data_IF_897972610735
#
_entry.id   IF_897972610735
#
_cell.length_a   1.000
_cell.length_b   1.000
_cell.length_c   1.000
_cell.angle_alpha   90.00
_cell.angle_beta   90.00
_cell.angle_gamma   90.00
#
_symmetry.space_group_name_H-M   'P 1'
#
loop_
_entity.id
_entity.type
_entity.pdbx_description
1 polymer ?
#
# COMPACT_ATOMS: atom_id res chain seq x y z
N UNK A 1 -32.64 9.94 -7.18
CA UNK A 1 -33.21 9.88 -8.46
C UNK A 1 -32.09 9.76 -9.40
N UNK A 2 -30.87 9.24 -9.46
CA UNK A 2 -29.73 9.19 -10.07
C UNK A 2 -29.96 9.27 -11.15
N UNK A 3 -29.30 10.68 -12.69
CA UNK A 3 -29.42 10.74 -14.17
C UNK A 3 -29.14 9.62 -14.35
N UNK A 4 -30.10 8.88 -15.96
CA UNK A 4 -29.26 7.71 -16.56
C UNK A 4 -28.14 8.58 -17.17
N UNK A 5 -26.91 7.59 -17.38
CA UNK A 5 -26.01 7.75 -17.89
C UNK A 5 -26.38 7.58 -19.59
N UNK A 6 -25.98 8.72 -20.18
CA UNK A 6 -26.17 8.39 -21.96
C UNK A 6 -25.23 7.62 -22.20
N UNK A 7 -25.79 6.47 -22.98
CA UNK A 7 -25.11 5.61 -23.59
C UNK A 7 -24.34 6.34 -24.84
N UNK A 8 -22.70 6.20 -24.85
CA UNK A 8 -22.67 7.17 -26.27
C UNK A 8 -23.32 6.76 -27.32
N UNK A 9 -24.02 7.92 -28.04
CA UNK A 9 -24.72 7.70 -29.45
C UNK A 9 -23.78 6.77 -30.77
N UNK A 10 -23.75 5.58 -30.99
CA UNK A 10 -23.37 4.70 -32.35
C UNK A 10 -23.60 5.58 -33.03
N UNK A 11 -22.55 5.68 -33.85
CA UNK A 11 -22.64 6.90 -35.57
C UNK A 11 -22.80 5.48 -36.34
N UNK A 12 -23.83 5.81 -37.46
CA UNK A 12 -24.12 4.52 -38.70
C UNK A 12 -22.76 4.30 -39.31
N UNK A 13 -21.98 4.86 -39.27
CA UNK A 13 -20.65 4.12 -39.87
C UNK A 13 -20.18 3.78 -38.56
N UNK A 14 -19.78 3.52 -37.58
CA UNK A 14 -19.84 2.38 -36.32
C UNK A 14 -20.59 1.49 -36.61
N UNK A 15 -21.98 1.37 -36.52
CA UNK A 15 -22.76 0.32 -37.00
C UNK A 15 -22.38 -0.73 -38.27
N UNK A 16 -21.96 -0.02 -39.11
CA UNK A 16 -21.49 -0.72 -40.60
C UNK A 16 -20.62 -1.41 -40.31
N UNK A 17 -19.56 -0.72 -39.73
CA UNK A 17 -18.45 -1.19 -39.57
C UNK A 17 -18.57 -2.32 -38.44
N UNK A 18 -18.95 -2.74 -37.66
CA UNK A 18 -19.62 -3.79 -36.88
C UNK A 18 -20.15 -4.98 -37.32
N UNK A 19 -21.76 -4.15 -37.92
CA UNK A 19 -22.11 -5.54 -38.67
C UNK A 19 -20.99 -6.41 -39.95
N UNK A 20 -20.43 -5.70 -40.76
CA UNK A 20 -19.39 -6.01 -41.40
C UNK A 20 -18.00 -7.08 -40.80
N UNK A 21 -17.82 -6.60 -39.26
CA UNK A 21 -16.77 -7.29 -38.62
C UNK A 21 -17.78 -8.90 -38.06
N UNK A 22 -19.40 -8.39 -37.98
CA UNK A 22 -19.48 -9.51 -37.21
C UNK A 22 -19.91 -10.86 -38.27
N UNK A 23 -20.20 -10.77 -39.65
CA UNK A 23 -19.96 -11.15 -40.64
C UNK A 23 -18.91 -12.51 -41.22
N UNK A 24 -17.69 -11.19 -41.29
CA UNK A 24 -16.46 -11.60 -41.91
C UNK A 24 -15.67 -12.59 -40.42
N UNK A 25 -16.07 -12.34 -39.47
CA UNK A 25 -15.52 -13.28 -38.71
C UNK A 25 -16.88 -14.52 -37.67
N UNK A 26 -17.68 -14.12 -38.32
CA UNK A 26 -19.25 -15.36 -37.66
C UNK A 26 -19.25 -15.34 -36.62
N UNK A 27 -18.92 -14.39 -36.36
CA UNK A 27 -18.93 -13.44 -34.18
C UNK A 27 -19.93 -14.49 -34.38
N UNK A 28 -20.17 -15.23 -33.14
CA UNK A 28 -20.88 -15.82 -32.35
C UNK A 28 -20.96 -16.18 -30.82
N UNK A 29 -19.65 -16.42 -30.61
CA UNK A 29 -19.62 -16.27 -28.93
C UNK A 29 -18.59 -15.20 -28.60
N UNK A 30 -18.33 -14.85 -27.15
CA UNK A 30 -16.94 -13.37 -26.92
C UNK A 30 -15.79 -14.34 -27.12
N UNK A 31 -15.33 -15.34 -27.30
CA UNK A 31 -13.87 -16.07 -27.89
C UNK A 31 -13.77 -15.41 -29.17
N UNK A 32 -14.79 -15.44 -30.27
CA UNK A 32 -14.98 -15.33 -31.72
C UNK A 32 -14.39 -13.67 -31.38
N UNK A 33 -15.24 -12.96 -30.61
CA UNK A 33 -14.82 -11.46 -30.57
C UNK A 33 -13.57 -10.94 -29.85
N UNK A 34 -13.06 -11.58 -28.97
CA UNK A 34 -11.31 -11.77 -29.15
C UNK A 34 -10.50 -11.94 -29.63
N UNK A 35 -11.04 -13.16 -30.88
CA UNK A 35 -10.13 -13.40 -31.69
C UNK A 35 -10.06 -12.13 -32.73
N UNK A 36 -11.11 -11.86 -33.03
CA UNK A 36 -11.71 -10.77 -34.19
C UNK A 36 -10.65 -9.86 -33.96
N UNK A 37 -10.73 -9.44 -32.28
CA UNK A 37 -10.17 -7.89 -32.13
C UNK A 37 -8.91 -7.96 -32.22
N UNK A 38 -7.99 -9.39 -32.06
CA UNK A 38 -7.01 -9.58 -31.90
C UNK A 38 -6.43 -9.69 -33.29
N UNK A 39 -6.79 -10.01 -34.63
CA UNK A 39 -6.56 -10.70 -35.90
C UNK A 39 -6.52 -8.37 -36.42
N UNK A 40 -8.15 -7.89 -36.07
CA UNK A 40 -7.69 -6.47 -36.12
C UNK A 40 -6.83 -5.63 -35.65
N UNK A 41 -6.41 -5.49 -34.44
CA UNK A 41 -5.49 -4.59 -33.77
C UNK A 41 -4.01 -5.24 -34.45
N UNK A 42 -3.84 -6.27 -35.03
CA UNK A 42 -2.30 -7.07 -35.73
C UNK A 42 -2.69 -6.19 -37.03
N UNK A 43 -3.51 -6.06 -38.00
CA UNK A 43 -3.56 -5.57 -38.90
C UNK A 43 -3.32 -4.41 -38.89
N UNK A 44 -3.72 -3.74 -37.70
CA UNK A 44 -4.24 -1.82 -37.62
C UNK A 44 -2.30 -1.47 -37.30
N UNK A 45 -2.33 -1.98 -36.47
CA UNK A 45 -0.69 -1.58 -36.07
C UNK A 45 0.40 -1.96 -37.24
N UNK A 46 0.02 -2.99 -38.02
CA UNK A 46 0.96 -2.95 -39.30
C UNK A 46 1.07 -1.96 -40.26
N UNK A 47 -0.24 -1.89 -40.53
CA UNK A 47 -0.60 -0.84 -41.74
C UNK A 47 0.06 0.11 -40.91
N UNK A 48 -0.63 0.90 -39.76
CA UNK A 48 0.41 2.12 -39.27
C UNK A 48 1.91 2.17 -40.11
N UNK A 49 1.96 1.01 -39.40
CA UNK A 49 3.85 1.15 -39.27
C UNK A 49 4.44 1.06 -40.80
N UNK A 50 3.40 0.70 -41.23
CA UNK A 50 3.89 0.69 -43.01
C UNK A 50 3.91 2.20 -43.57
N UNK A 51 2.81 2.74 -42.89
CA UNK A 51 2.18 4.26 -42.89
C UNK A 51 3.77 5.23 -42.41
N UNK A 52 3.98 4.60 -41.17
CA UNK A 52 5.14 5.64 -40.24
C UNK A 52 6.30 5.62 -41.85
N UNK A 53 6.32 4.50 -41.86
CA UNK A 53 7.40 3.76 -42.50
C UNK A 53 7.65 5.01 -44.21
N UNK A 54 6.68 4.73 -44.71
CA UNK A 54 6.70 5.71 -45.62
C UNK A 54 6.78 7.04 -45.39
N UNK A 55 6.63 8.16 -44.25
CA UNK A 55 6.41 9.04 -44.25
C UNK A 55 7.45 9.40 -43.59
N UNK A 56 8.31 8.58 -42.88
CA UNK A 56 10.12 8.61 -42.71
C UNK A 56 11.03 8.80 -43.77
N UNK A 57 10.52 7.88 -45.07
CA UNK A 57 10.98 8.16 -46.08
C UNK A 57 11.02 9.37 -46.95
N UNK A 58 9.74 9.95 -46.75
CA UNK A 58 9.48 11.06 -47.90
C UNK A 58 10.15 12.60 -46.82
N UNK A 59 10.02 12.17 -45.83
CA UNK A 59 11.01 12.85 -44.99
C UNK A 59 12.25 13.42 -45.61
N UNK A 60 13.15 12.18 -45.33
CA UNK A 60 14.42 12.23 -45.50
C UNK A 60 14.50 12.66 -46.60
N UNK A 61 13.88 11.87 -48.05
CA UNK A 61 14.18 12.69 -49.07
C UNK A 61 13.22 14.08 -49.44
N UNK A 62 12.82 14.73 -48.81
CA UNK A 62 13.00 16.26 -48.75
C UNK A 62 13.89 16.37 -48.19
N UNK A 63 14.52 16.35 -47.25
CA UNK A 63 15.70 16.57 -46.49
C UNK A 63 17.01 16.37 -47.31
N UNK A 64 16.66 15.90 -48.11
CA UNK A 64 18.03 14.93 -49.03
C UNK A 64 17.41 14.67 -50.09
N UNK A 65 17.72 15.11 -51.62
CA UNK A 65 17.31 14.91 -52.81
C UNK A 65 18.40 13.63 -53.37
N UNK A 66 19.01 13.57 -52.68
CA UNK A 66 20.00 12.13 -53.18
C UNK A 66 19.63 10.75 -52.60
N UNK A 67 18.98 11.40 -51.71
CA UNK A 67 18.60 9.85 -50.51
C UNK A 67 17.68 9.52 -51.15
N UNK A 68 18.64 7.83 -51.07
CA UNK A 68 17.83 6.48 -51.92
C UNK A 68 17.70 5.15 -50.39
N UNK A 69 16.11 4.91 -50.40
CA UNK A 69 16.06 4.15 -50.13
C UNK A 69 14.92 2.89 -50.35
N UNK A 70 14.97 1.55 -49.74
CA UNK A 70 14.22 0.99 -50.80
C UNK A 70 13.44 -0.28 -49.50
N UNK A 71 12.52 -0.52 -49.63
CA UNK A 71 11.98 -1.65 -48.74
C UNK A 71 12.67 -3.08 -49.17
N UNK A 72 12.93 -3.14 -47.71
CA UNK A 72 13.64 -4.82 -47.52
C UNK A 72 13.03 -5.97 -46.74
N UNK A 73 11.38 -6.21 -46.93
CA UNK A 73 10.66 -6.89 -46.24
C UNK A 73 10.32 -6.96 -45.12
N UNK A 74 10.31 -7.95 -44.71
CA UNK A 74 9.71 -7.92 -42.97
C UNK A 74 10.51 -8.80 -42.15
N UNK A 75 9.98 -7.91 -40.69
CA UNK A 75 10.40 -9.12 -39.44
C UNK A 75 9.21 -9.16 -38.59
N UNK A 76 9.29 -10.94 -38.37
CA UNK A 76 8.05 -11.09 -37.66
C UNK A 76 8.44 -10.84 -35.98
N UNK A 77 7.39 -10.61 -35.34
CA UNK A 77 7.27 -9.87 -34.14
C UNK A 77 6.10 -10.57 -33.75
N UNK A 78 6.29 -10.87 -32.19
CA UNK A 78 5.19 -10.69 -31.51
C UNK A 78 4.74 -10.10 -30.33
N UNK A 79 3.50 -9.51 -29.89
CA UNK A 79 3.47 -8.47 -29.40
C UNK A 79 2.23 -9.41 -28.44
N UNK A 80 2.63 -8.72 -27.30
CA UNK A 80 1.56 -9.22 -26.07
C UNK A 80 0.30 -7.94 -26.05
N UNK A 81 -0.79 -8.35 -25.87
CA UNK A 81 -1.81 -7.00 -26.08
C UNK A 81 -2.62 -8.10 -25.26
N UNK A 82 -4.13 -6.71 -24.60
CA UNK A 82 -5.06 -7.17 -23.38
C UNK A 82 -5.88 -8.37 -24.83
N UNK A 83 -5.59 -8.80 -25.41
CA UNK A 83 -6.61 -9.13 -26.17
C UNK A 83 -6.07 -10.98 -26.96
N UNK A 84 -4.59 -11.04 -26.45
CA UNK A 84 -3.82 -12.46 -26.58
C UNK A 84 -2.62 -11.78 -26.62
N UNK A 85 -1.64 -13.03 -27.50
CA UNK A 85 -0.59 -13.21 -28.23
C UNK A 85 -0.93 -12.38 -29.81
N UNK A 86 -0.34 -11.37 -30.09
CA UNK A 86 -0.93 -10.40 -31.63
C UNK A 86 0.88 -10.87 -32.71
N UNK A 87 0.64 -11.28 -33.54
CA UNK A 87 1.38 -11.88 -34.78
C UNK A 87 1.73 -10.52 -35.70
N UNK A 88 2.94 -9.74 -35.59
CA UNK A 88 2.95 -8.70 -36.69
C UNK A 88 4.15 -9.03 -37.14
N UNK A 89 4.37 -7.95 -38.36
CA UNK A 89 5.37 -7.96 -39.41
C UNK A 89 5.80 -6.72 -39.64
N UNK A 90 6.98 -6.28 -38.85
CA UNK A 90 7.22 -5.25 -38.86
C UNK A 90 8.05 -5.12 -40.00
N UNK A 91 7.62 -3.61 -40.81
CA UNK A 91 8.25 -3.54 -41.99
C UNK A 91 9.80 -2.71 -42.12
N UNK A 92 11.06 -3.51 -42.49
CA UNK A 92 12.36 -3.07 -43.19
C UNK A 92 12.54 -2.37 -44.29
N UNK A 93 13.61 -1.21 -44.01
CA UNK A 93 14.14 -0.28 -45.24
C UNK A 93 15.85 -1.15 -45.42
N UNK A 94 16.01 -1.05 -46.25
CA UNK A 94 17.27 -1.06 -46.74
C UNK A 94 18.54 -0.51 -46.11
N UNK A 95 18.45 0.60 -45.68
CA UNK A 95 18.99 1.67 -44.94
C UNK A 95 19.72 1.48 -43.22
N UNK A 96 18.24 0.35 -42.86
CA UNK A 96 18.04 0.37 -41.42
C UNK A 96 17.68 1.82 -40.61
N UNK A 97 17.47 2.73 -41.50
CA UNK A 97 16.85 4.22 -41.29
C UNK A 97 15.80 4.07 -40.46
N UNK A 98 14.67 3.02 -40.74
CA UNK A 98 13.44 3.34 -40.27
C UNK A 98 13.19 2.91 -38.55
N UNK A 99 13.08 3.65 -37.82
CA UNK A 99 12.71 3.44 -36.38
C UNK A 99 10.96 3.32 -35.76
N UNK A 100 10.58 2.85 -35.89
CA UNK A 100 9.02 2.43 -35.48
C UNK A 100 8.55 3.23 -34.27
N UNK A 101 7.48 4.29 -34.21
CA UNK A 101 7.08 4.89 -32.77
C UNK A 101 6.20 3.84 -32.91
N UNK A 102 5.39 3.85 -33.26
CA UNK A 102 3.72 3.21 -32.56
C UNK A 102 4.47 1.71 -32.05
N UNK A 103 5.70 0.75 -32.29
CA UNK A 103 6.23 -0.34 -31.84
C UNK A 103 7.20 -0.33 -31.76
N UNK A 104 7.60 0.31 -30.34
CA UNK A 104 9.11 0.81 -30.55
C UNK A 104 10.34 -0.85 -30.58
N UNK A 105 11.26 -1.17 -31.05
CA UNK A 105 12.06 -1.97 -31.64
C UNK A 105 12.17 -2.31 -30.31
N UNK A 106 12.43 -2.61 -29.47
CA UNK A 106 12.42 -3.47 -28.11
C UNK A 106 11.36 -3.51 -27.27
N UNK A 107 10.23 -2.74 -27.45
CA UNK A 107 9.05 -3.41 -26.68
C UNK A 107 8.22 -4.45 -27.49
N UNK A 108 7.80 -5.29 -26.84
CA UNK A 108 6.59 -6.53 -26.97
C UNK A 108 5.60 -6.35 -26.33
N UNK A 109 5.19 -5.54 -25.34
CA UNK A 109 4.24 -5.45 -24.61
C UNK A 109 3.26 -4.18 -24.99
N UNK A 110 2.15 -4.46 -24.96
CA UNK A 110 0.64 -3.11 -25.19
C UNK A 110 -0.13 -3.08 -24.57
N UNK A 111 0.36 -4.23 -23.61
CA UNK A 111 -1.03 -4.94 -23.18
C UNK A 111 -1.13 -4.04 -21.77
N UNK A 112 -0.06 -3.13 -21.31
CA UNK A 112 0.06 -2.44 -19.97
C UNK A 112 -0.15 -3.67 -18.87
N UNK A 113 0.41 -4.58 -19.12
CA UNK A 113 0.33 -5.55 -18.42
C UNK A 113 1.26 -5.57 -16.98
N UNK A 114 2.22 -4.54 -17.05
CA UNK A 114 3.02 -3.86 -15.99
C UNK A 114 2.03 -3.63 -14.81
N UNK A 115 1.30 -2.66 -15.14
CA UNK A 115 0.75 -2.22 -14.15
C UNK A 115 -0.33 -3.13 -13.63
N UNK A 116 -0.85 -4.13 -14.25
CA UNK A 116 -1.47 -5.12 -14.00
C UNK A 116 -1.13 -6.27 -12.80
N UNK A 117 0.24 -6.45 -13.36
CA UNK A 117 1.20 -7.31 -12.22
C UNK A 117 1.50 -7.04 -11.33
N UNK A 118 1.59 -5.34 -10.88
CA UNK A 118 1.64 -4.38 -9.43
C UNK A 118 1.14 -4.79 -8.75
N UNK A 119 -0.72 -3.84 -9.36
CA UNK A 119 -2.20 -4.43 -8.93
C UNK A 119 -2.14 -5.75 -8.11
N UNK A 120 -1.77 -6.90 -8.79
CA UNK A 120 -2.38 -7.83 -8.56
C UNK A 120 -0.71 -8.73 -7.30
N UNK A 121 -0.09 -8.02 -7.32
CA UNK A 121 1.13 -8.32 -6.24
C UNK A 121 0.61 -7.11 -5.13
N UNK A 122 0.30 -6.20 -5.35
CA UNK A 122 -0.38 -5.13 -4.00
C UNK A 122 -1.42 -6.06 -3.52
N UNK A 123 -2.09 -7.09 -3.96
CA UNK A 123 -3.24 -7.81 -3.34
C UNK A 123 -2.85 -8.92 -2.71
N UNK A 124 -1.45 -9.11 -2.61
CA UNK A 124 -1.01 -10.48 -2.21
C UNK A 124 -0.26 -11.82 -2.86
N UNK A 125 -0.78 -11.54 -3.97
CA UNK A 125 -0.35 -12.52 -4.88
C UNK A 125 0.97 -12.89 -5.24
N UNK A 126 1.58 -14.31 -5.07
CA UNK A 126 2.70 -14.48 -5.53
C UNK A 126 2.93 -14.48 -7.12
N UNK A 127 4.52 -14.20 -7.47
CA UNK A 127 4.44 -14.56 -8.67
C UNK A 127 4.11 -15.59 -9.60
N UNK A 128 3.97 -17.13 -9.15
CA UNK A 128 3.30 -18.03 -9.77
C UNK A 128 1.75 -17.60 -10.03
N UNK A 129 1.28 -17.42 -8.98
CA UNK A 129 -0.22 -16.89 -9.29
C UNK A 129 -0.35 -15.84 -9.85
N UNK A 130 0.23 -15.12 -9.98
CA UNK A 130 0.20 -14.18 -11.16
C UNK A 130 0.26 -14.69 -12.32
N UNK A 131 1.60 -15.18 -12.72
CA UNK A 131 2.10 -15.89 -14.36
C UNK A 131 0.54 -16.83 -14.39
N UNK A 132 -0.06 -17.71 -13.44
CA UNK A 132 -1.23 -18.39 -14.02
C UNK A 132 -2.47 -17.21 -14.09
N UNK A 133 -2.73 -16.52 -13.49
CA UNK A 133 -3.88 -15.46 -13.68
C UNK A 133 -3.35 -14.36 -14.56
N UNK A 134 -2.37 -14.35 -15.47
CA UNK A 134 -2.02 -13.28 -16.66
C UNK A 134 -2.41 -14.57 -17.51
N UNK A 135 -2.19 -16.04 -17.45
CA UNK A 135 -2.36 -16.84 -18.63
C UNK A 135 -3.75 -17.15 -18.43
N UNK A 136 -4.62 -17.54 -17.86
CA UNK A 136 -6.19 -17.50 -17.57
C UNK A 136 -6.79 -16.51 -18.42
N UNK A 137 -6.04 -15.13 -18.26
CA UNK A 137 -7.29 -14.07 -18.55
C UNK A 137 -6.70 -13.69 -19.87
N UNK A 138 -5.63 -13.66 -20.50
CA UNK A 138 -5.06 -12.86 -21.64
C UNK A 138 -4.00 -14.21 -22.70
N UNK A 139 -4.29 -15.20 -22.07
CA UNK A 139 -3.92 -16.35 -23.04
C UNK A 139 -2.69 -16.74 -23.48
N UNK A 140 -1.73 -15.94 -22.95
CA UNK A 140 -0.34 -15.87 -23.00
C UNK A 140 0.21 -15.72 -21.53
N UNK A 141 2.10 -16.48 -21.80
CA UNK A 141 2.42 -16.96 -20.74
C UNK A 141 3.46 -15.83 -20.16
N UNK A 142 3.59 -15.56 -18.92
CA UNK A 142 4.48 -14.63 -18.12
C UNK A 142 5.50 -15.25 -16.95
N UNK A 143 6.82 -15.05 -17.39
CA UNK A 143 7.18 -15.93 -16.62
C UNK A 143 7.69 -15.35 -14.88
N UNK A 144 7.65 -15.85 -13.67
CA UNK A 144 7.69 -15.61 -12.94
C UNK A 144 9.02 -14.37 -12.69
N UNK A 145 9.85 -14.45 -13.17
CA UNK A 145 11.15 -13.78 -13.39
C UNK A 145 10.68 -12.65 -13.96
N UNK A 146 9.99 -12.38 -15.08
CA UNK A 146 9.25 -10.88 -15.67
C UNK A 146 8.16 -10.48 -14.08
N UNK A 147 7.50 -11.02 -13.64
CA UNK A 147 6.79 -10.68 -12.68
C UNK A 147 7.89 -9.83 -11.62
N UNK A 148 8.91 -10.74 -11.23
CA UNK A 148 9.53 -10.25 -10.23
C UNK A 148 10.23 -9.22 -10.75
N UNK A 149 10.88 -8.62 -12.16
CA UNK A 149 11.88 -7.68 -12.97
C UNK A 149 10.83 -6.89 -12.88
N UNK A 150 9.35 -7.12 -13.12
CA UNK A 150 8.24 -5.78 -13.20
C UNK A 150 8.11 -5.16 -11.41
N UNK A 151 7.77 -6.11 -10.76
CA UNK A 151 7.54 -5.27 -9.46
C UNK A 151 9.13 -5.05 -8.74
N UNK A 152 10.19 -5.29 -9.37
CA UNK A 152 11.62 -4.71 -8.74
C UNK A 152 11.37 -3.01 -8.84
N UNK A 153 11.05 -2.58 -10.32
CA UNK A 153 10.80 -1.45 -11.34
C UNK A 153 10.35 -0.49 -10.11
N UNK A 154 9.69 -0.55 -8.99
CA UNK A 154 8.83 0.09 -7.76
C UNK A 154 10.19 0.31 -6.50
N UNK A 155 11.23 -0.57 -6.70
CA UNK A 155 12.22 -0.07 -5.76
C UNK A 155 12.50 1.35 -5.17
N UNK A 156 13.34 2.27 -6.75
CA UNK A 156 13.61 3.33 -6.20
C UNK A 156 12.35 4.17 -6.02
N UNK A 157 11.69 3.59 -6.28
CA UNK A 157 10.20 4.93 -5.62
C UNK A 157 9.90 4.47 -4.23
N UNK A 158 10.05 3.13 -3.88
CA UNK A 158 9.96 2.90 -1.99
C UNK A 158 11.15 3.82 -1.70
N UNK A 159 12.49 3.75 -2.22
CA UNK A 159 13.80 4.04 -1.49
C UNK A 159 13.62 5.95 -1.40
N UNK A 160 12.88 6.53 -2.30
CA UNK A 160 12.86 7.55 -2.33
C UNK A 160 11.83 7.95 -1.77
N UNK A 161 10.39 7.29 -1.23
CA UNK A 161 9.43 7.75 -0.30
C UNK A 161 9.92 7.47 0.96
N UNK A 162 11.03 6.23 1.35
CA UNK A 162 11.31 6.26 2.77
C UNK A 162 12.23 7.33 3.16
N UNK A 163 12.72 8.19 1.80
CA UNK A 163 13.86 9.35 2.35
C UNK A 163 13.31 10.47 2.36
N UNK A 164 11.85 10.51 1.76
CA UNK A 164 10.90 12.22 1.49
C UNK A 164 11.04 12.66 3.02
N UNK A 165 11.22 14.37 2.77
CA UNK A 165 11.23 14.90 3.53
C UNK A 165 9.78 14.89 4.54
N UNK A 166 9.50 14.76 5.74
CA UNK A 166 8.56 15.06 6.86
C UNK A 166 8.12 16.29 7.24
N UNK A 167 6.73 16.62 7.71
CA UNK A 167 6.68 17.89 8.30
C UNK A 167 7.26 17.66 9.89
N UNK A 168 7.37 19.28 10.46
CA UNK A 168 8.32 19.34 10.99
C UNK A 168 7.68 18.71 12.43
N UNK A 169 6.43 19.20 12.98
CA UNK A 169 4.94 18.63 13.65
C UNK A 169 4.53 17.43 13.23
N UNK A 170 4.05 17.19 14.19
CA UNK A 170 3.30 15.42 14.12
C UNK A 170 2.32 15.40 15.63
N UNK A 171 1.49 16.23 15.52
CA UNK A 171 0.52 16.34 17.53
C UNK A 171 0.13 14.76 17.15
N UNK A 172 0.45 13.57 16.43
CA UNK A 172 -0.07 12.59 17.31
C UNK A 172 0.15 11.43 16.32
N UNK A 173 1.12 10.50 16.88
CA UNK A 173 2.08 9.70 16.04
C UNK A 173 1.74 8.27 16.56
N UNK A 174 1.34 7.40 15.24
CA UNK A 174 1.05 5.90 15.98
C UNK A 174 2.16 4.68 15.46
N UNK A 175 2.43 3.75 16.37
CA UNK A 175 3.22 2.61 15.96
C UNK A 175 2.60 1.59 16.56
N UNK A 176 2.74 0.68 15.19
CA UNK A 176 2.48 -0.58 14.93
C UNK A 176 2.96 -1.88 14.66
N UNK A 177 2.90 -3.42 14.90
CA UNK A 177 3.77 -3.79 14.38
C UNK A 177 2.92 -5.20 13.62
N UNK A 178 3.26 -5.58 12.53
CA UNK A 178 2.69 -6.97 12.33
C UNK A 178 3.84 -7.94 12.08
N UNK A 179 3.61 -9.04 12.40
CA UNK A 179 4.40 -10.23 11.63
C UNK A 179 4.20 -10.77 10.66
N UNK A 180 5.06 -11.14 9.75
CA UNK A 180 5.24 -11.91 8.88
C UNK A 180 6.20 -13.43 8.98
N UNK A 181 5.53 -14.56 8.17
CA UNK A 181 6.50 -15.25 7.79
C UNK A 181 7.55 -14.67 6.36
N UNK A 182 8.82 -14.50 6.80
CA UNK A 182 10.00 -14.65 5.70
C UNK A 182 10.54 -15.68 5.71
N UNK A 183 11.24 -15.74 4.20
CA UNK A 183 11.93 -17.08 4.01
C UNK A 183 13.94 -16.12 4.44
N UNK A 184 14.47 -16.59 5.09
CA UNK A 184 16.17 -16.12 5.25
C UNK A 184 16.89 -17.40 4.88
N UNK A 185 17.59 -17.23 4.02
CA UNK A 185 18.84 -18.01 4.02
C UNK A 185 18.40 -19.62 4.28
N UNK A 186 16.75 -19.49 3.13
CA UNK A 186 16.40 -20.86 3.41
C UNK A 186 15.02 -21.38 4.51
N UNK A 187 15.45 -20.90 5.22
CA UNK A 187 14.59 -20.92 6.72
C UNK A 187 13.70 -19.67 6.71
N UNK A 188 12.16 -20.30 7.12
CA UNK A 188 11.48 -19.33 7.18
C UNK A 188 11.57 -19.06 8.47
N UNK A 189 11.66 -17.85 8.90
CA UNK A 189 11.82 -16.94 9.86
C UNK A 189 10.58 -15.79 10.11
N UNK A 190 10.16 -15.60 11.47
CA UNK A 190 9.07 -14.33 11.88
C UNK A 190 10.18 -12.91 11.89
N UNK A 191 8.90 -12.13 10.66
CA UNK A 191 9.98 -10.85 11.19
C UNK A 191 9.03 -9.64 11.44
N UNK A 192 8.93 -8.46 11.78
CA UNK A 192 8.20 -8.30 12.03
C UNK A 192 8.41 -6.84 11.00
N UNK A 193 6.82 -6.51 10.32
CA UNK A 193 6.27 -5.05 10.07
C UNK A 193 6.09 -4.11 10.81
N UNK A 194 6.95 -3.07 11.08
CA UNK A 194 6.87 -1.85 11.97
C UNK A 194 6.05 -0.88 11.07
N UNK A 195 5.09 -0.11 11.28
CA UNK A 195 4.24 0.95 11.11
C UNK A 195 4.36 2.04 11.49
N UNK A 196 4.68 3.27 10.94
CA UNK A 196 4.57 4.61 11.52
C UNK A 196 3.56 5.26 10.38
N UNK A 197 2.47 5.84 11.56
CA UNK A 197 1.49 6.51 10.86
C UNK A 197 1.51 7.99 11.58
N UNK A 198 1.83 8.95 11.21
CA UNK A 198 1.61 10.38 11.76
C UNK A 198 -0.01 10.96 12.05
N UNK A 199 -0.35 11.62 12.35
CA UNK A 199 -1.24 12.74 11.70
C UNK A 199 -1.11 14.44 12.20
N UNK A 200 -1.05 15.02 10.98
CA UNK A 200 -0.19 16.30 10.74
C UNK A 200 -1.06 17.39 11.43
N UNK A 201 -0.64 18.78 11.48
CA UNK A 201 -1.13 19.95 11.91
C UNK A 201 -2.59 20.09 11.63
N UNK A 202 -3.32 19.60 9.69
CA UNK A 202 -4.09 19.79 9.30
C UNK A 202 -5.15 18.59 9.64
N UNK A 203 -5.01 17.69 10.37
CA UNK A 203 -5.57 16.73 10.41
C UNK A 203 -5.36 15.34 9.51
N UNK A 204 -4.60 15.36 8.47
CA UNK A 204 -4.30 14.06 7.57
C UNK A 204 -3.62 12.87 8.22
N UNK A 205 -4.26 11.89 7.60
CA UNK A 205 -3.41 11.00 8.27
C UNK A 205 -2.09 10.44 6.82
N UNK A 206 -0.68 10.49 7.29
CA UNK A 206 0.11 9.82 6.69
C UNK A 206 1.10 8.91 7.56
N UNK A 207 1.81 7.82 5.86
CA UNK A 207 2.18 7.07 7.09
C UNK A 207 3.75 7.07 6.50
N UNK A 208 4.50 7.02 7.51
CA UNK A 208 5.81 7.75 7.90
C UNK A 208 6.84 6.99 7.25
N UNK A 209 6.70 5.96 7.64
CA UNK A 209 7.78 5.07 7.84
C UNK A 209 7.05 3.48 7.55
N UNK A 210 8.03 2.48 7.03
CA UNK A 210 7.51 1.03 6.89
C UNK A 210 8.92 0.39 7.15
N UNK A 211 9.40 -0.30 8.28
CA UNK A 211 10.41 -0.86 8.33
C UNK A 211 9.93 -2.65 9.03
N UNK A 212 11.11 -3.29 8.21
CA UNK A 212 11.35 -4.70 8.65
C UNK A 212 12.04 -4.95 9.26
N UNK A 213 12.00 -5.81 10.83
CA UNK A 213 12.97 -6.20 11.44
C UNK A 213 12.85 -7.32 12.17
N UNK A 214 13.68 -8.04 12.98
CA UNK A 214 13.58 -9.44 13.36
C UNK A 214 13.11 -9.35 14.80
N UNK A 215 14.06 -7.80 15.36
CA UNK A 215 14.16 -8.36 16.69
C UNK A 215 13.47 -6.22 17.57
N UNK A 216 12.94 -6.33 18.66
CA UNK A 216 12.46 -5.42 19.16
C UNK A 216 13.88 -5.05 20.04
N UNK A 217 14.46 -3.70 19.80
CA UNK A 217 15.07 -2.89 21.35
C UNK A 217 15.36 -1.75 20.92
N UNK A 218 15.37 -1.09 22.46
CA UNK A 218 16.20 0.52 22.48
C UNK A 218 16.59 1.04 21.33
N UNK A 219 17.62 0.24 20.54
CA UNK A 219 18.85 0.72 19.76
C UNK A 219 18.36 0.50 18.35
N UNK A 220 16.86 -0.32 18.36
CA UNK A 220 16.14 -0.41 17.00
C UNK A 220 15.68 0.47 16.94
N UNK A 221 14.89 1.07 18.04
CA UNK A 221 13.74 2.27 18.01
C UNK A 221 14.20 3.29 17.91
N UNK A 222 15.68 3.42 18.58
CA UNK A 222 16.42 4.95 18.67
C UNK A 222 16.93 5.62 16.75
N UNK A 223 16.81 3.99 16.53
CA UNK A 223 17.44 4.04 15.31
C UNK A 223 16.23 4.95 14.03
N UNK A 224 15.30 4.09 14.53
CA UNK A 224 14.22 4.30 13.47
C UNK A 224 13.01 5.93 14.12
N UNK A 225 13.46 6.33 14.73
CA UNK A 225 12.83 7.71 15.58
C UNK A 225 13.78 8.33 15.21
N UNK A 226 15.40 8.23 15.25
CA UNK A 226 16.49 8.97 14.71
C UNK A 226 16.20 9.32 13.32
N UNK A 227 15.58 8.40 12.39
CA UNK A 227 15.58 8.36 10.81
C UNK A 227 14.46 9.50 10.82
N UNK A 228 13.27 9.34 11.14
CA UNK A 228 11.93 10.59 11.14
C UNK A 228 12.74 11.98 11.68
N UNK A 229 14.01 11.86 12.43
CA UNK A 229 14.11 13.41 12.90
C UNK A 229 15.05 13.81 11.63
N UNK A 230 16.57 13.03 10.87
CA UNK A 230 16.46 13.10 10.04
C UNK A 230 16.35 13.79 8.25
N UNK A 231 14.54 13.34 8.55
CA UNK A 231 13.54 13.47 7.58
C UNK A 231 13.17 14.85 8.00
N UNK A 232 13.60 15.52 9.08
CA UNK A 232 12.91 17.10 9.84
C UNK A 232 11.87 16.73 10.26
N UNK A 233 11.66 16.04 10.84
CA UNK A 233 10.54 15.97 12.46
C UNK A 233 11.45 16.46 13.51
N UNK A 234 11.05 17.43 13.87
CA UNK A 234 11.31 18.40 14.87
C UNK A 234 10.46 17.67 16.25
N UNK A 235 9.39 17.48 16.27
CA UNK A 235 8.93 17.78 17.30
C UNK A 235 6.97 16.36 17.35
N UNK A 236 6.65 16.07 18.13
CA UNK A 236 5.77 14.93 18.55
C UNK A 236 5.32 14.72 19.94
N UNK A 237 3.58 15.91 19.89
CA UNK A 237 3.34 16.12 20.88
C UNK A 237 2.94 14.47 21.37
N UNK A 238 1.97 13.46 21.31
CA UNK A 238 2.05 12.31 21.48
C UNK A 238 2.52 11.10 20.75
N UNK A 239 2.94 10.14 21.24
CA UNK A 239 3.29 8.95 20.47
C UNK A 239 2.76 7.48 21.19
N UNK A 240 1.61 7.10 20.63
CA UNK A 240 0.80 5.62 20.75
C UNK A 240 1.36 4.39 20.14
N UNK A 241 2.07 3.68 20.67
CA UNK A 241 2.33 2.56 20.24
C UNK A 241 1.97 1.07 21.39
N UNK A 242 2.27 -0.20 21.09
CA UNK A 242 2.10 -1.23 21.50
C UNK A 242 3.34 -0.98 22.46
N UNK A 243 3.51 -1.77 23.28
CA UNK A 243 4.01 -2.11 24.88
C UNK A 243 5.27 -3.14 23.87
N UNK A 244 5.77 -2.36 22.97
CA UNK A 244 6.87 -2.79 21.86
C UNK A 244 8.01 -2.75 22.79
N UNK A 245 9.48 -3.62 23.18
CA UNK A 245 10.32 -3.66 23.96
C UNK A 245 10.79 -2.36 24.09
N UNK A 246 11.84 -1.72 24.53
CA UNK A 246 12.50 -0.71 24.76
C UNK A 246 12.01 0.66 23.78
N UNK A 247 10.79 0.84 23.67
CA UNK A 247 10.25 2.18 22.46
C UNK A 247 9.98 3.14 23.72
N UNK A 248 9.68 2.79 24.97
CA UNK A 248 9.86 4.26 25.69
C UNK A 248 11.30 4.75 26.06
N UNK A 249 12.51 3.84 26.28
CA UNK A 249 13.69 4.37 26.43
C UNK A 249 13.94 4.95 25.26
N UNK A 250 13.52 4.65 23.87
CA UNK A 250 13.79 5.15 23.25
C UNK A 250 13.18 6.60 22.29
N UNK A 251 11.67 6.88 22.86
CA UNK A 251 10.99 8.04 22.88
C UNK A 251 11.80 9.35 23.78
N UNK A 252 12.11 8.71 24.72
CA UNK A 252 12.77 9.69 26.12
C UNK A 252 14.46 10.02 25.29
N UNK A 253 15.18 9.22 24.31
CA UNK A 253 16.61 9.37 23.77
C UNK A 253 15.97 10.56 22.70
N UNK A 254 15.32 9.97 21.50
CA UNK A 254 15.14 10.74 20.34
C UNK A 254 13.72 12.00 20.66
N UNK A 255 12.60 12.30 21.26
CA UNK A 255 11.72 12.66 21.87
C UNK A 255 11.38 13.05 23.02
N UNK A 256 12.49 13.94 24.09
CA UNK A 256 12.17 13.68 25.08
C UNK A 256 11.22 14.45 26.12
N UNK A 257 10.19 15.20 25.18
CA UNK A 257 9.72 16.27 25.13
C UNK A 257 8.12 15.39 24.87
N UNK A 258 7.86 14.13 24.10
CA UNK A 258 6.83 13.58 23.87
C UNK A 258 6.12 12.67 24.60
N UNK A 259 4.82 13.10 24.85
CA UNK A 259 4.25 12.04 25.60
C UNK A 259 3.90 10.53 24.87
N UNK A 260 4.70 9.83 25.53
CA UNK A 260 4.36 7.95 25.72
C UNK A 260 3.20 8.18 25.71
N UNK A 261 2.29 6.66 25.01
CA UNK A 261 1.05 6.67 25.34
C UNK A 261 0.71 5.12 24.80
N UNK A 262 0.42 4.30 25.99
CA UNK A 262 0.21 2.24 25.53
C UNK A 262 -0.70 2.53 24.71
N UNK A 263 -0.93 1.62 23.88
CA UNK A 263 -1.88 1.35 23.30
C UNK A 263 -3.34 1.03 24.11
N UNK A 264 -4.49 1.29 24.40
CA UNK A 264 -5.39 0.72 25.29
C UNK A 264 -6.25 -0.11 24.62
N UNK A 265 -6.41 -0.54 23.20
CA UNK A 265 -6.83 -1.52 22.46
C UNK A 265 -6.18 -2.49 22.44
N UNK A 266 -4.29 -2.50 22.51
CA UNK A 266 -3.93 -3.98 22.70
C UNK A 266 -3.41 -3.92 24.03
N UNK A 267 -3.60 -3.09 25.21
CA UNK A 267 -3.76 -3.47 26.22
C UNK A 267 -5.28 -4.81 27.04
N UNK A 268 -6.20 -3.94 26.32
CA UNK A 268 -7.55 -4.61 26.31
C UNK A 268 -7.35 -5.78 25.55
N UNK A 269 -7.00 -5.95 24.15
CA UNK A 269 -7.14 -7.11 23.69
C UNK A 269 -6.46 -8.52 24.20
N UNK A 270 -4.55 -8.57 24.54
CA UNK A 270 -4.05 -8.41 25.24
C UNK A 270 -4.87 -9.21 26.61
N UNK A 271 -5.07 -8.64 27.44
CA UNK A 271 -6.15 -9.40 29.05
C UNK A 271 -6.72 -9.97 28.44
N UNK A 272 -7.92 -9.91 27.72
CA UNK A 272 -8.66 -10.60 26.98
C UNK A 272 -8.18 -11.76 26.59
N UNK A 273 -6.77 -12.00 26.10
CA UNK A 273 -6.95 -13.41 25.42
C UNK A 273 -7.06 -14.36 26.00
N UNK A 274 -6.37 -14.48 27.26
CA UNK A 274 -6.62 -15.85 27.86
C UNK A 274 -7.80 -16.13 28.70
N UNK A 275 -9.23 -14.75 28.44
CA UNK A 275 -10.35 -14.97 29.38
C UNK A 275 -11.09 -15.93 28.12
N UNK A 276 -12.07 -17.02 29.14
CA UNK A 276 -12.96 -17.64 28.48
C UNK A 276 -14.45 -16.54 27.87
N UNK A 277 -14.57 -17.22 26.59
CA UNK A 277 -15.87 -16.68 26.31
C UNK A 277 -17.29 -15.94 26.43
N UNK A 278 -17.47 -16.86 27.69
CA UNK A 278 -18.48 -16.14 28.69
C UNK A 278 -17.96 -15.25 29.58
N UNK A 279 -17.05 -14.69 29.45
CA UNK A 279 -16.55 -13.82 30.38
C UNK A 279 -16.44 -12.28 29.79
N UNK A 280 -15.61 -12.73 28.53
CA UNK A 280 -15.08 -11.82 28.28
C UNK A 280 -15.99 -10.29 27.67
N UNK A 281 -16.96 -10.58 27.66
CA UNK A 281 -18.08 -9.13 27.69
C UNK A 281 -18.24 -8.94 28.76
N UNK A 282 -18.19 -9.27 29.73
CA UNK A 282 -18.18 -8.85 30.90
C UNK A 282 -17.02 -8.12 31.55
N UNK A 283 -15.86 -8.67 31.51
CA UNK A 283 -14.51 -8.37 31.61
C UNK A 283 -14.61 -6.92 30.72
N UNK A 284 -14.63 -7.31 29.64
CA UNK A 284 -14.66 -5.86 28.95
C UNK A 284 -14.69 -4.48 28.90
N UNK A 285 -16.31 -4.72 29.71
CA UNK A 285 -17.01 -3.64 29.95
C UNK A 285 -16.61 -3.46 31.47
N UNK A 286 -15.85 -4.05 32.06
CA UNK A 286 -14.99 -3.70 33.29
C UNK A 286 -13.51 -2.57 33.00
N UNK A 287 -13.34 -3.21 32.03
CA UNK A 287 -11.99 -2.37 31.47
C UNK A 287 -12.27 -1.02 31.10
N UNK A 288 -13.53 -1.48 30.62
CA UNK A 288 -14.14 0.43 30.27
C UNK A 288 -13.95 1.43 31.55
N UNK A 289 -14.35 0.67 32.42
CA UNK A 289 -14.29 1.73 33.58
C UNK A 289 -12.99 2.41 33.51
N UNK A 290 -11.88 1.30 33.92
CA UNK A 290 -10.69 2.12 33.80
C UNK A 290 -10.32 3.37 33.23
N UNK A 291 -10.27 2.78 31.30
CA UNK A 291 -9.82 4.08 30.71
C UNK A 291 -10.98 4.95 30.11
N UNK A 292 -12.22 4.79 30.67
CA UNK A 292 -13.60 6.21 30.16
C UNK A 292 -13.45 6.63 31.77
N UNK A 293 -12.55 6.23 32.98
CA UNK A 293 -12.86 7.52 33.97
C UNK A 293 -12.49 9.01 34.21
N UNK A 294 -12.91 9.59 34.85
CA UNK A 294 -13.01 11.24 34.48
C UNK A 294 -10.91 11.74 34.50
N UNK A 295 -10.43 11.18 35.39
CA UNK A 295 -9.42 11.29 35.92
C UNK A 295 -8.08 10.16 36.17
N UNK A 296 -6.86 10.39 36.40
CA UNK A 296 -6.36 9.44 36.44
C UNK A 296 -6.52 8.33 38.18
N UNK A 297 -6.80 9.36 38.98
CA UNK A 297 -7.18 8.69 40.13
C UNK A 297 -8.11 7.92 40.23
N UNK A 298 -8.77 8.30 39.64
CA UNK A 298 -9.98 7.54 39.44
C UNK A 298 -10.32 6.27 38.75
N UNK A 299 -9.22 6.29 37.19
CA UNK A 299 -8.79 5.43 36.49
C UNK A 299 -8.09 4.10 36.95
N UNK A 300 -7.25 4.98 38.63
CA UNK A 300 -6.35 3.51 39.31
C UNK A 300 -7.02 2.89 39.90
N UNK A 301 -8.10 3.97 40.47
CA UNK A 301 -9.24 3.34 41.85
C UNK A 301 -10.00 2.36 40.91
N UNK A 302 -10.47 2.12 39.73
CA UNK A 302 -11.04 1.24 38.84
C UNK A 302 -10.12 0.04 38.64
N UNK A 303 -9.04 0.50 37.98
CA UNK A 303 -8.24 -0.68 37.76
C UNK A 303 -7.80 -1.61 39.11
N UNK A 304 -7.79 -1.17 40.20
CA UNK A 304 -7.58 -2.08 41.66
C UNK A 304 -9.13 -2.74 41.69
N UNK A 305 -9.90 -2.17 41.71
CA UNK A 305 -11.13 -2.51 41.82
C UNK A 305 -11.61 -4.10 40.23
N UNK A 306 -11.06 -3.83 39.45
CA UNK A 306 -11.38 -4.48 38.38
C UNK A 306 -9.93 -5.96 38.65
N UNK A 307 -8.96 -5.52 38.92
CA UNK A 307 -7.96 -6.72 39.60
C UNK A 307 -8.44 -7.45 40.73
N UNK A 308 -9.42 -6.87 41.83
CA UNK A 308 -9.38 -7.70 43.11
C UNK A 308 -11.10 -8.80 42.67
N UNK A 309 -11.48 -7.90 41.34
CA UNK A 309 -12.83 -8.97 41.04
C UNK A 309 -12.10 -10.37 39.84
N UNK A 310 -11.10 -10.12 39.17
CA UNK A 310 -11.05 -10.91 38.23
C UNK A 310 -9.74 -11.62 38.67
N UNK A 311 -8.95 -11.15 39.50
CA UNK A 311 -7.20 -12.05 39.95
C UNK A 311 -7.59 -13.29 40.46
N UNK A 312 -8.91 -13.50 41.01
CA UNK A 312 -9.22 -15.01 41.53
C UNK A 312 -9.79 -15.87 40.19
N UNK A 313 -10.37 -15.38 39.30
CA UNK A 313 -10.70 -16.52 38.16
C UNK A 313 -9.69 -16.06 36.80
N UNK A 314 -8.99 -15.39 36.34
CA UNK A 314 -7.73 -15.24 35.74
C UNK A 314 -6.70 -14.47 36.43
N UNK A 315 -5.78 -14.84 37.56
CA UNK A 315 -4.57 -14.47 37.75
C UNK A 315 -3.75 -14.21 36.88
N UNK A 316 -3.12 -12.40 37.27
CA UNK A 316 -1.58 -11.93 36.43
C UNK A 316 -3.00 -11.23 34.97
N UNK A 317 -4.11 -11.20 34.92
CA UNK A 317 -4.63 -10.89 33.67
C UNK A 317 -4.06 -9.45 33.56
N UNK A 318 -4.50 -8.72 35.13
CA UNK A 318 -4.74 -7.53 35.35
C UNK A 318 -2.76 -6.73 35.69
N UNK A 319 -1.76 -7.74 35.82
CA UNK A 319 -0.69 -7.32 35.59
C UNK A 319 0.08 -6.72 34.98
N UNK A 320 -0.57 -6.70 33.87
CA UNK A 320 0.17 -5.94 32.63
C UNK A 320 -0.37 -3.97 32.77
N UNK A 321 -1.98 -4.25 33.24
CA UNK A 321 -2.35 -2.74 33.42
C UNK A 321 -1.30 -2.37 34.71
N UNK A 322 -1.30 -2.79 35.97
CA UNK A 322 -0.40 -2.04 37.25
C UNK A 322 0.78 -2.06 37.04
N UNK A 323 1.73 -2.90 35.99
CA UNK A 323 3.04 -2.91 35.80
C UNK A 323 3.36 -1.43 34.52
N UNK A 324 2.33 -1.41 34.37
CA UNK A 324 2.95 0.02 33.16
C UNK A 324 1.42 0.81 33.40
N UNK A 325 0.96 1.20 34.30
CA UNK A 325 -0.17 2.53 34.51
C UNK A 325 1.05 3.93 34.18
N UNK A 326 2.21 3.96 34.57
CA UNK A 326 2.95 4.87 33.89
C UNK A 326 2.92 5.64 32.14
N UNK A 327 2.48 4.59 31.70
CA UNK A 327 2.47 4.54 30.32
C UNK A 327 1.22 4.66 29.91
N UNK A 328 0.27 4.06 30.60
CA UNK A 328 -1.32 4.39 30.57
C UNK A 328 -2.18 5.52 30.81
N UNK A 329 -1.51 5.81 32.20
CA UNK A 329 -2.27 7.11 32.44
C UNK A 329 -1.72 8.53 32.20
N UNK A 330 -0.82 8.62 30.98
CA UNK A 330 -0.63 9.84 30.14
C UNK A 330 -1.29 10.70 29.86
N UNK A 331 -3.26 9.45 29.18
CA UNK A 331 -4.31 10.18 28.12
C UNK A 331 -5.06 10.69 29.22
N UNK A 332 -4.87 10.29 30.80
CA UNK A 332 -5.74 11.14 31.26
C UNK A 332 -5.99 13.04 31.75
N UNK A 333 -4.59 12.95 31.25
CA UNK A 333 -4.20 14.64 30.75
C UNK A 333 -5.24 15.62 29.76
N UNK A 334 -5.71 14.78 28.41
CA UNK A 334 -6.23 15.06 27.80
C UNK A 334 -7.95 14.91 27.58
N UNK A 335 -8.55 15.94 27.08
CA UNK A 335 -10.44 15.74 26.66
C UNK A 335 -10.79 14.75 26.59
N UNK A 336 -12.09 13.94 26.62
CA UNK A 336 -12.51 12.55 26.12
C UNK A 336 -12.81 12.54 24.16
N UNK A 337 -12.56 13.58 23.75
CA UNK A 337 -12.36 14.04 22.60
C UNK A 337 -10.92 13.61 21.95
N UNK A 338 -9.75 14.18 22.47
CA UNK A 338 -8.78 13.67 22.09
C UNK A 338 -8.39 12.24 22.78
N UNK A 339 -8.67 11.86 23.79
CA UNK A 339 -8.45 10.40 24.27
C UNK A 339 -8.76 9.74 23.63
N UNK A 340 -10.29 9.82 22.79
CA UNK A 340 -10.80 8.73 21.87
C UNK A 340 -10.40 8.59 20.72
N UNK A 341 -9.27 9.78 19.90
CA UNK A 341 -8.28 9.40 18.90
C UNK A 341 -6.69 8.92 19.76
N UNK A 342 -6.18 9.12 20.81
CA UNK A 342 -5.14 8.71 21.40
C UNK A 342 -5.61 7.12 21.63
N UNK A 343 -6.65 6.91 22.11
CA UNK A 343 -6.52 4.99 22.39
C UNK A 343 -7.40 4.61 21.40
N UNK A 344 -7.93 5.26 20.00
CA UNK A 344 -8.34 4.21 19.26
C UNK A 344 -7.71 3.90 17.97
N UNK A 345 -6.95 2.71 17.64
CA UNK A 345 -6.16 2.67 16.78
C UNK A 345 -6.95 2.35 15.50
N UNK A 346 -8.40 3.29 15.30
CA UNK A 346 -9.13 3.27 14.09
C UNK A 346 -8.06 3.75 13.13
N UNK A 347 -7.13 5.44 13.03
CA UNK A 347 -6.13 5.64 12.14
C UNK A 347 -5.27 4.22 11.21
N UNK A 348 -4.81 3.93 12.40
CA UNK A 348 -3.93 2.26 11.64
C UNK A 348 -4.70 1.02 11.52
N UNK A 349 -5.65 1.39 11.63
CA UNK A 349 -6.64 0.36 11.40
C UNK A 349 -6.59 -0.21 10.53
N UNK A 350 -6.93 0.59 9.10
CA UNK A 350 -7.51 0.27 8.03
C UNK A 350 -6.24 -0.21 7.49
N UNK A 351 -5.18 0.46 7.82
CA UNK A 351 -3.27 -0.34 7.43
C UNK A 351 -3.42 -1.21 7.78
N UNK A 352 -3.53 -1.72 8.82
CA UNK A 352 -3.86 -3.33 9.64
C UNK A 352 -4.27 -4.07 9.04
N UNK A 353 -5.47 -3.98 8.66
CA UNK A 353 -6.40 -4.73 7.87
C UNK A 353 -5.82 -5.39 6.72
N UNK A 354 -5.20 -3.97 5.91
CA UNK A 354 -4.72 -4.45 4.52
C UNK A 354 -3.18 -5.34 4.71
N UNK A 355 -2.81 -5.06 5.48
CA UNK A 355 -1.41 -5.64 5.60
C UNK A 355 -1.96 -7.19 6.31
N UNK A 356 -2.95 -6.86 7.22
CA UNK A 356 -3.14 -8.69 7.67
C UNK A 356 -3.80 -9.39 6.71
N UNK A 357 -4.89 -8.90 5.41
CA UNK A 357 -5.29 -9.68 4.02
C UNK A 357 -4.20 -9.66 3.37
N UNK A 358 -2.85 -9.02 3.29
CA UNK A 358 -1.60 -9.92 2.64
C UNK A 358 -1.21 -11.40 3.41
N UNK A 359 -0.76 -10.94 4.33
CA UNK A 359 -0.45 -12.06 5.71
C UNK A 359 -1.44 -13.37 5.19
N UNK A 360 -2.70 -13.00 5.25
CA UNK A 360 -3.86 -14.24 4.74
C UNK A 360 -3.68 -14.81 3.06
N UNK A 361 -3.47 -13.53 2.01
CA UNK A 361 -3.05 -13.95 0.60
C UNK A 361 -1.59 -15.01 0.62
N UNK A 362 -1.03 -14.52 1.16
CA UNK A 362 0.69 -15.11 1.14
C UNK A 362 1.22 -15.40 2.56
N UNK A 363 0.93 -16.65 2.50
CA UNK A 363 1.76 -17.40 3.99
C UNK A 363 2.90 -16.78 4.22
N UNK A 364 4.12 -17.01 2.98
CA UNK A 364 5.17 -17.04 3.28
C UNK A 364 6.42 -16.18 2.28
N UNK A 365 6.74 -14.92 2.50
CA UNK A 365 7.19 -13.87 1.41
C UNK A 365 8.93 -14.69 1.26
N UNK A 366 8.88 -14.29 0.50
CA UNK A 366 10.59 -15.18 -0.70
C UNK A 366 12.08 -14.33 -0.15
N UNK A 367 11.96 -13.43 0.64
CA UNK A 367 12.51 -12.32 1.14
C UNK A 367 12.04 -10.63 1.73
N UNK A 368 12.84 -10.36 2.52
CA UNK A 368 12.41 -8.56 3.32
C UNK A 368 11.93 -7.86 2.24
N UNK A 369 12.83 -7.52 0.96
CA UNK A 369 12.31 -7.11 -0.27
C UNK A 369 11.07 -7.33 -0.52
N UNK A 370 10.60 -8.20 -1.22
CA UNK A 370 9.39 -9.21 -1.47
C UNK A 370 8.05 -8.33 -0.34
N UNK A 371 8.64 -8.58 1.20
CA UNK A 371 7.89 -8.31 1.62
C UNK A 371 7.42 -6.40 1.90
N UNK A 372 8.27 -5.80 1.88
CA UNK A 372 8.64 -4.86 1.82
C UNK A 372 7.97 -3.98 0.48
N UNK A 373 8.17 -4.67 -1.11
CA UNK A 373 7.03 -4.09 -2.29
C UNK A 373 5.64 -4.18 -1.42
N UNK A 374 5.66 -5.46 -1.00
CA UNK A 374 4.15 -5.64 -0.67
C UNK A 374 3.70 -4.99 0.26
N UNK A 375 4.02 -4.44 1.62
CA UNK A 375 3.76 -3.74 2.26
C UNK A 375 3.54 -2.31 1.73
N UNK A 376 4.35 -1.58 0.61
CA UNK A 376 4.51 -0.83 -0.08
C UNK A 376 3.02 -0.44 -0.73
N UNK A 377 3.06 -1.07 -1.59
CA UNK A 377 1.91 -1.30 -2.36
C UNK A 377 0.66 -1.22 -2.23
N UNK A 378 0.46 -2.22 -1.03
CA UNK A 378 -0.57 -1.56 -0.14
C UNK A 378 -0.79 -0.92 0.89
N UNK A 379 -0.19 -0.15 0.93
CA UNK A 379 -0.17 1.05 2.28
C UNK A 379 -0.58 2.37 0.71
N UNK A 380 -0.03 2.11 -0.36
CA UNK A 380 -0.12 2.94 -1.35
C UNK A 380 -1.38 3.28 -1.68
N UNK A 381 -2.22 1.81 -2.15
CA UNK A 381 -3.58 1.65 -2.18
C UNK A 381 -4.53 2.13 -0.77
N UNK A 382 -4.32 1.54 -0.15
CA UNK A 382 -5.17 2.39 1.48
C UNK A 382 -4.97 3.99 1.56
N UNK A 383 -4.05 4.63 1.25
CA UNK A 383 -3.79 5.83 1.47
C UNK A 383 -4.17 6.94 0.37
N UNK A 384 -3.98 6.43 -1.03
CA UNK A 384 -5.39 7.09 -1.60
C UNK A 384 -6.44 7.19 -1.56
N UNK A 385 -7.11 6.54 -0.58
CA UNK A 385 -8.41 6.92 0.20
C UNK A 385 -8.64 7.99 0.91
N UNK A 386 -7.36 7.82 1.83
CA UNK A 386 -7.60 8.81 2.85
C UNK A 386 -7.83 9.89 2.49
N UNK A 387 -8.46 10.85 2.22
CA UNK A 387 -8.85 11.86 1.14
C UNK A 387 -9.42 13.01 2.58
N UNK A 388 -9.86 12.57 3.46
CA UNK A 388 -10.51 13.57 4.72
C UNK A 388 -9.80 13.54 5.56
N UNK A 389 -9.78 14.81 6.39
CA UNK A 389 -8.92 15.13 7.39
C UNK A 389 -9.69 14.09 8.74
N UNK A 390 -9.38 13.80 10.40
CA UNK A 390 -9.92 12.88 11.22
C UNK A 390 -10.88 13.66 12.02
N UNK A 391 -11.52 13.32 11.97
CA UNK A 391 -13.09 13.76 12.92
C UNK A 391 -12.50 14.38 13.84
N UNK A 392 -13.64 15.58 14.12
CA UNK A 392 -13.64 16.20 15.29
C UNK A 392 -12.38 17.07 15.31
N UNK A 393 -11.15 16.73 14.22
CA UNK A 393 -9.86 17.62 14.10
C UNK A 393 -9.42 18.97 14.78
N UNK A 394 -10.56 20.07 14.27
CA UNK A 394 -10.52 21.17 14.96
C UNK A 394 -10.29 21.70 16.61
N UNK A 395 -11.00 20.59 16.85
CA UNK A 395 -11.40 20.22 18.91
C UNK A 395 -10.20 19.68 19.18
N UNK A 396 -9.37 18.63 18.51
CA UNK A 396 -8.65 18.15 18.86
C UNK A 396 -7.23 18.96 18.84
N UNK A 397 -6.61 19.22 17.68
CA UNK A 397 -5.67 20.32 17.19
C UNK A 397 -5.84 21.27 18.58
N UNK A 398 -6.88 22.37 18.43
CA UNK A 398 -7.13 23.08 19.36
C UNK A 398 -6.63 23.16 20.98
N UNK A 399 -7.08 21.69 21.25
CA UNK A 399 -6.57 21.55 23.01
C UNK A 399 -5.08 21.30 22.31
N UNK A 400 -4.45 20.58 22.19
CA UNK A 400 -3.05 20.38 21.89
C UNK A 400 -2.68 21.17 21.50
N UNK A 401 -3.02 22.55 20.87
CA UNK A 401 -2.59 23.18 20.82
C UNK A 401 -2.24 24.44 21.48
N UNK A 402 -3.30 24.72 22.47
CA UNK A 402 -3.39 25.26 23.83
C UNK A 402 -1.95 24.21 24.80
N UNK A 403 -2.00 23.33 24.83
CA UNK A 403 -1.36 22.09 26.15
C UNK A 403 0.34 22.36 25.39
N UNK A 404 0.51 22.47 24.41
CA UNK A 404 1.76 22.52 23.47
C UNK A 404 1.72 23.76 23.06
N UNK A 405 1.30 24.83 22.76
CA UNK A 405 1.72 26.07 21.77
C UNK A 405 3.13 26.58 21.63
N UNK A 406 3.86 26.89 22.73
CA UNK A 406 5.43 26.69 23.24
C UNK A 406 5.94 25.82 21.95
N UNK A 407 5.47 24.73 21.87
CA UNK A 407 6.49 23.83 21.06
C UNK A 407 6.05 23.88 19.43
N UNK A 408 5.05 24.80 19.13
CA UNK A 408 4.53 25.07 17.60
C UNK A 408 5.60 26.09 16.69
N UNK A 409 6.34 26.72 17.77
CA UNK A 409 7.51 27.90 17.12
C UNK A 409 8.73 27.73 16.67
#
# INVERSE_FOLDING_TARGET
MGRPRKSPSMTDGKREIISRLIEEYDIKTAEDIQDALRDLLGGTIQGMMECEMNAQKEEHQASDPEYRDSRNGYKPKTLRSNYGSVDIRVPQDRNSDYEPRIVPKYSRDISEIDEKIIRMYARGMSTRQISDQIMDIYGFEVSEALVTDVTNKILPEIESWQKRPLCAVYPIVYIDAIVFNVRDNGIIRKQAAYVILGISEEGHKEVLSITIGESESAKFWLSVLNELKNRGVKDIFVLCADGLTGIGDAIAAAFPMTEYQRCIVHMVRNTLKYVADKDRKEFANDLKTIYHAPDEEQGYRNMQVVAEKWDKKYPRSMDRWKDNWAAVSPMFKFSDIVRRVIYTTNAIESLNSGFRRLNRSRNVFPDSKALLKALYLAADNITKKWTNTLRDWGQVYAELSVMYGERLS
#
